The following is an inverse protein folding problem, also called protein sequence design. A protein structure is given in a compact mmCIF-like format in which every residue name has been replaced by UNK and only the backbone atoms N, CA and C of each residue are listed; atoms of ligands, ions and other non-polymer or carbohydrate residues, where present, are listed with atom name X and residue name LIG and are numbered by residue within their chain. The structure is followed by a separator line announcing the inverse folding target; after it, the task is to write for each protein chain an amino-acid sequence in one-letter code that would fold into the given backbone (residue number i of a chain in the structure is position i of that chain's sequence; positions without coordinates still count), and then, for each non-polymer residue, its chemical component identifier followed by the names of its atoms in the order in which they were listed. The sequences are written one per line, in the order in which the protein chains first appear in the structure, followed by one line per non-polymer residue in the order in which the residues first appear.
data_IF_736618547629
#
_entry.id   IF_736618547629
#
_cell.length_a   1.000
_cell.length_b   1.000
_cell.length_c   1.000
_cell.angle_alpha   90.00
_cell.angle_beta   90.00
_cell.angle_gamma   90.00
#
_symmetry.space_group_name_H-M   'P 1'
#
loop_
_entity.id
_entity.type
_entity.pdbx_description
1 polymer ?
#
# COMPACT_ATOMS: atom_id res chain seq x y z
N UNK A 1 -11.76 -4.09 -32.58
CA UNK A 1 -10.58 -4.87 -32.19
C UNK A 1 -10.17 -6.01 -31.27
N UNK A 2 -11.12 -6.00 -30.17
CA UNK A 2 -11.37 -6.82 -28.77
C UNK A 2 -12.46 -7.85 -29.67
N UNK A 3 -13.80 -7.31 -29.82
CA UNK A 3 -14.71 -8.31 -30.53
C UNK A 3 -14.52 -8.77 -31.80
N UNK A 4 -13.39 -8.13 -32.86
CA UNK A 4 -13.19 -9.22 -33.28
C UNK A 4 -12.05 -10.21 -32.98
N UNK A 5 -11.41 -10.45 -32.04
CA UNK A 5 -10.54 -10.97 -31.90
C UNK A 5 -10.69 -12.13 -30.76
N UNK A 6 -12.39 -11.93 -29.99
CA UNK A 6 -13.03 -12.70 -29.09
C UNK A 6 -13.69 -14.21 -30.43
N UNK A 7 -13.89 -13.51 -31.58
CA UNK A 7 -15.07 -14.29 -32.34
C UNK A 7 -13.73 -15.81 -32.75
N UNK A 8 -12.42 -15.37 -32.60
CA UNK A 8 -11.56 -16.94 -32.58
C UNK A 8 -11.77 -17.88 -31.80
N UNK A 9 -12.51 -17.86 -30.28
CA UNK A 9 -12.84 -18.43 -29.39
C UNK A 9 -14.18 -19.02 -29.54
N UNK A 10 -15.02 -18.57 -30.55
CA UNK A 10 -16.42 -19.10 -30.49
C UNK A 10 -16.86 -20.42 -30.20
N UNK A 11 -15.68 -21.20 -30.36
CA UNK A 11 -15.87 -23.34 -30.11
C UNK A 11 -15.03 -23.32 -28.50
N UNK A 12 -15.28 -22.78 -27.73
CA UNK A 12 -14.27 -22.71 -26.45
C UNK A 12 -15.61 -22.03 -25.68
N UNK A 13 -15.49 -22.67 -24.63
CA UNK A 13 -16.00 -22.30 -23.14
C UNK A 13 -15.18 -21.48 -23.05
N UNK A 14 -15.80 -20.31 -22.68
CA UNK A 14 -15.16 -19.14 -21.58
C UNK A 14 -15.33 -18.39 -20.31
N UNK A 15 -14.19 -18.71 -19.43
CA UNK A 15 -14.39 -18.42 -18.11
C UNK A 15 -14.51 -16.78 -17.78
N UNK A 16 -15.36 -16.41 -17.44
CA UNK A 16 -15.31 -14.86 -17.30
C UNK A 16 -16.02 -14.18 -15.78
N UNK A 17 -15.34 -13.76 -15.17
CA UNK A 17 -15.43 -13.33 -13.57
C UNK A 17 -16.60 -12.07 -13.61
N UNK A 18 -17.76 -12.41 -13.53
CA UNK A 18 -19.11 -11.16 -13.23
C UNK A 18 -18.67 -10.14 -12.51
N UNK A 19 -17.01 -10.42 -11.83
CA UNK A 19 -17.46 -8.52 -10.67
C UNK A 19 -16.33 -8.01 -11.45
N UNK A 20 -15.44 -9.27 -12.42
CA UNK A 20 -14.16 -8.10 -13.23
C UNK A 20 -14.12 -7.61 -14.33
N UNK A 21 -15.52 -8.55 -14.92
CA UNK A 21 -15.55 -8.26 -16.37
C UNK A 21 -16.37 -7.10 -16.90
N UNK A 22 -15.92 -6.23 -17.41
CA UNK A 22 -17.05 -5.38 -17.79
C UNK A 22 -18.37 -6.17 -18.81
N UNK A 23 -19.78 -5.12 -18.55
CA UNK A 23 -20.44 -5.74 -19.08
C UNK A 23 -20.53 -5.84 -20.64
N UNK A 24 -19.88 -4.85 -21.18
CA UNK A 24 -19.51 -4.99 -22.64
C UNK A 24 -18.29 -6.11 -22.96
N UNK A 25 -17.47 -6.53 -22.26
CA UNK A 25 -16.92 -8.15 -22.59
C UNK A 25 -17.96 -8.96 -22.66
N UNK A 26 -18.67 -8.69 -21.23
CA UNK A 26 -19.29 -10.49 -21.70
C UNK A 26 -20.26 -9.95 -22.87
N UNK A 27 -21.68 -9.26 -23.06
CA UNK A 27 -22.37 -9.49 -23.95
C UNK A 27 -20.93 -9.39 -25.16
N UNK A 28 -20.14 -9.19 -25.44
CA UNK A 28 -19.67 -9.27 -26.83
C UNK A 28 -19.28 -11.09 -27.35
N UNK A 29 -19.00 -11.54 -26.06
CA UNK A 29 -18.43 -12.94 -25.96
C UNK A 29 -19.23 -13.72 -26.33
N UNK A 30 -18.66 -14.83 -27.85
CA UNK A 30 -20.19 -15.29 -28.57
C UNK A 30 -18.99 -16.43 -28.19
N UNK A 31 -19.48 -17.42 -27.73
CA UNK A 31 -18.70 -18.81 -27.06
C UNK A 31 -20.01 -20.19 -26.85
N UNK A 32 -19.25 -21.47 -26.73
CA UNK A 32 -20.16 -22.72 -26.78
C UNK A 32 -21.11 -22.15 -25.38
N UNK A 33 -20.41 -21.96 -23.79
CA UNK A 33 -20.42 -21.65 -23.05
C UNK A 33 -20.07 -20.60 -21.96
N UNK A 34 -20.48 -19.58 -21.73
CA UNK A 34 -19.71 -18.78 -20.18
C UNK A 34 -19.72 -19.67 -18.75
N UNK A 35 -18.15 -19.90 -18.77
CA UNK A 35 -18.15 -20.54 -17.00
C UNK A 35 -18.45 -19.51 -16.21
N UNK A 36 -19.25 -18.75 -15.37
CA UNK A 36 -19.39 -17.60 -14.29
C UNK A 36 -18.62 -17.91 -13.37
N UNK A 37 -17.40 -17.81 -12.70
CA UNK A 37 -16.99 -17.96 -11.81
C UNK A 37 -15.89 -17.15 -11.40
N UNK A 38 -15.05 -16.68 -10.32
CA UNK A 38 -13.52 -16.31 -10.25
C UNK A 38 -12.70 -16.48 -10.88
N UNK A 39 -11.71 -15.49 -11.40
CA UNK A 39 -11.03 -15.60 -11.97
C UNK A 39 -9.57 -15.69 -11.33
N UNK A 40 -9.15 -16.86 -12.06
CA UNK A 40 -7.66 -17.51 -11.21
C UNK A 40 -6.56 -16.46 -11.35
N UNK A 41 -6.71 -15.20 -12.05
CA UNK A 41 -5.33 -14.58 -12.41
C UNK A 41 -5.26 -13.91 -11.35
N UNK A 42 -5.86 -13.12 -10.56
CA UNK A 42 -5.79 -12.34 -9.36
C UNK A 42 -4.82 -13.33 -8.11
N UNK A 43 -5.30 -14.56 -8.30
CA UNK A 43 -4.26 -15.12 -7.00
C UNK A 43 -3.41 -15.97 -8.25
N UNK A 44 -2.99 -15.95 -9.39
CA UNK A 44 -2.08 -16.33 -10.08
C UNK A 44 -0.35 -15.58 -9.67
N UNK A 45 -1.14 -14.08 -9.99
CA UNK A 45 -0.42 -12.91 -10.25
C UNK A 45 -0.20 -12.65 -8.16
N UNK A 46 -0.94 -13.04 -6.89
CA UNK A 46 -0.58 -12.54 -6.19
C UNK A 46 0.59 -13.29 -6.09
N UNK A 47 1.16 -14.29 -6.17
CA UNK A 47 2.20 -15.11 -5.83
C UNK A 47 3.59 -14.76 -6.21
N UNK A 48 4.59 -13.95 -6.51
CA UNK A 48 5.65 -13.49 -7.01
C UNK A 48 6.46 -14.48 -7.75
N UNK A 49 7.19 -14.32 -8.57
CA UNK A 49 7.64 -15.00 -9.33
C UNK A 49 9.09 -14.63 -8.38
N UNK A 50 10.34 -15.30 -8.41
CA UNK A 50 11.76 -14.90 -8.10
C UNK A 50 11.96 -13.82 -8.73
N UNK A 51 11.99 -13.44 -10.08
CA UNK A 51 12.07 -12.06 -10.76
C UNK A 51 11.83 -10.85 -10.49
N UNK A 52 10.24 -11.19 -10.09
CA UNK A 52 9.31 -9.99 -9.70
C UNK A 52 9.68 -9.51 -8.31
N UNK A 53 10.08 -10.32 -7.38
CA UNK A 53 10.76 -10.40 -5.69
C UNK A 53 12.10 -9.64 -5.92
N UNK A 54 12.91 -9.70 -6.72
CA UNK A 54 14.32 -9.43 -6.99
C UNK A 54 14.07 -7.88 -7.59
N UNK A 55 12.98 -8.14 -8.40
CA UNK A 55 12.53 -6.74 -9.02
C UNK A 55 11.81 -5.64 -7.67
N UNK A 56 11.60 -6.03 -6.95
CA UNK A 56 10.73 -5.64 -6.10
C UNK A 56 12.01 -4.55 -4.35
N UNK A 57 12.46 -5.66 -4.42
CA UNK A 57 13.94 -5.67 -3.38
C UNK A 57 15.10 -4.17 -4.55
N UNK A 58 15.19 -4.23 -5.41
CA UNK A 58 15.99 -2.71 -6.11
C UNK A 58 15.18 -1.79 -6.32
N UNK A 59 13.63 -1.53 -6.74
CA UNK A 59 12.91 -0.79 -6.58
C UNK A 59 12.86 -0.19 -5.10
N UNK A 60 12.81 -1.09 -4.29
CA UNK A 60 12.49 -0.19 -3.21
C UNK A 60 13.64 0.14 -2.37
N UNK A 61 14.79 -0.26 -3.11
CA UNK A 61 16.34 0.89 -2.65
C UNK A 61 16.51 1.71 -3.56
N UNK A 62 16.13 1.55 -4.69
CA UNK A 62 15.38 3.41 -5.75
C UNK A 62 14.98 4.32 -4.82
N UNK A 63 13.99 3.34 -4.37
CA UNK A 63 12.72 4.48 -4.16
C UNK A 63 13.02 5.02 -2.72
N UNK A 64 13.62 4.48 -2.04
CA UNK A 64 14.02 4.22 -0.50
C UNK A 64 15.56 5.97 -0.87
N UNK A 65 16.13 5.77 -1.83
CA UNK A 65 16.98 6.75 -2.06
C UNK A 65 16.19 7.96 -2.15
N UNK A 66 15.29 7.95 -3.07
CA UNK A 66 14.32 9.47 -3.53
C UNK A 66 14.09 9.72 -1.75
N UNK A 67 13.15 9.00 -1.38
CA UNK A 67 12.70 9.35 0.13
C UNK A 67 13.90 9.93 1.40
N UNK A 68 15.26 9.10 1.14
CA UNK A 68 15.99 9.78 1.63
C UNK A 68 16.37 11.19 1.21
N UNK A 69 16.27 11.22 -0.25
CA UNK A 69 17.19 12.64 -0.71
C UNK A 69 15.79 13.66 -0.10
N UNK A 70 14.37 13.55 -0.48
CA UNK A 70 13.54 14.15 0.29
C UNK A 70 13.52 14.60 1.47
N UNK A 71 13.59 13.33 2.34
CA UNK A 71 13.64 13.86 4.10
C UNK A 71 14.63 14.61 4.20
N UNK A 72 15.77 14.40 3.63
CA UNK A 72 17.27 15.87 3.64
C UNK A 72 16.96 17.06 3.40
N UNK A 73 16.21 17.18 2.51
CA UNK A 73 15.84 18.43 1.90
C UNK A 73 14.56 19.17 2.59
N UNK A 74 13.26 18.16 2.83
CA UNK A 74 12.07 18.65 3.10
C UNK A 74 11.90 20.05 4.31
N UNK A 75 12.83 19.57 5.55
CA UNK A 75 13.07 20.24 6.90
C UNK A 75 13.88 21.45 6.58
N UNK A 76 14.68 22.02 6.46
CA UNK A 76 15.42 22.74 6.15
C UNK A 76 14.61 23.68 4.80
N UNK A 77 13.84 22.89 3.58
CA UNK A 77 13.02 23.73 2.75
C UNK A 77 11.69 24.50 3.58
N UNK A 78 10.97 23.61 4.74
CA UNK A 78 10.30 24.21 5.58
C UNK A 78 10.84 25.44 6.40
N UNK A 79 11.91 25.02 6.62
CA UNK A 79 12.13 26.25 7.76
C UNK A 79 12.10 27.91 6.69
N UNK A 80 12.95 27.50 5.52
CA UNK A 80 13.42 28.38 4.76
C UNK A 80 11.96 29.45 4.40
N UNK A 81 10.75 28.68 4.62
CA UNK A 81 9.40 28.83 3.98
C UNK A 81 9.22 28.86 2.61
N UNK A 82 7.52 28.99 2.68
CA UNK A 82 7.04 28.84 0.83
C UNK A 82 6.77 27.06 0.48
N UNK A 83 7.56 26.35 1.02
CA UNK A 83 6.78 24.83 0.42
C UNK A 83 5.10 24.82 1.57
N UNK A 84 4.45 24.40 0.35
CA UNK A 84 3.21 23.81 0.59
C UNK A 84 2.95 22.07 0.22
N UNK A 85 1.98 21.59 0.45
CA UNK A 85 1.39 20.55 0.30
C UNK A 85 1.98 19.92 -1.18
N UNK A 86 1.18 20.68 -2.43
CA UNK A 86 1.61 20.52 -3.81
C UNK A 86 2.93 20.63 -4.11
N UNK A 87 3.84 21.68 -3.42
CA UNK A 87 5.07 21.42 -3.70
C UNK A 87 6.40 20.49 -3.43
N UNK A 88 5.62 19.87 -2.19
CA UNK A 88 6.60 18.86 -1.79
C UNK A 88 6.34 17.07 -2.41
N UNK A 89 4.90 17.16 -2.72
CA UNK A 89 4.82 16.53 -3.57
C UNK A 89 5.12 16.52 -5.23
N UNK A 90 5.59 17.65 -5.85
CA UNK A 90 6.29 17.77 -6.92
C UNK A 90 7.84 17.67 -6.62
N UNK A 91 8.12 17.72 -5.52
CA UNK A 91 9.39 17.73 -5.22
C UNK A 91 10.02 16.47 -5.01
N UNK A 92 8.78 15.26 -4.39
CA UNK A 92 9.32 13.74 -3.97
C UNK A 92 9.32 13.37 -5.76
N UNK A 93 8.14 13.26 -6.39
CA UNK A 93 7.97 13.20 -7.39
C UNK A 93 8.93 13.29 -8.39
N UNK A 94 9.65 14.26 -8.32
CA UNK A 94 11.08 14.42 -9.31
C UNK A 94 11.80 14.06 -8.68
N UNK A 95 11.98 13.55 -7.79
CA UNK A 95 13.25 12.80 -6.85
C UNK A 95 13.39 11.35 -7.50
N UNK A 96 12.14 10.70 -7.35
CA UNK A 96 11.73 9.94 -7.96
C UNK A 96 12.17 9.39 -9.24
N UNK A 97 12.13 10.75 -10.36
CA UNK A 97 11.82 10.46 -11.53
C UNK A 97 13.88 10.45 -12.06
N UNK A 98 14.27 11.05 -11.27
CA UNK A 98 16.00 10.53 -11.19
C UNK A 98 16.17 9.23 -11.32
N UNK A 99 15.40 7.71 -10.76
CA UNK A 99 15.78 6.94 -10.73
C UNK A 99 15.86 6.21 -11.91
N UNK A 100 16.40 4.74 -12.09
CA UNK A 100 16.34 4.38 -13.17
C UNK A 100 14.87 3.09 -13.18
N UNK A 101 14.45 2.98 -14.38
CA UNK A 101 13.42 2.36 -14.66
C UNK A 101 12.24 3.07 -14.61
N UNK A 102 11.92 4.13 -13.68
CA UNK A 102 11.09 5.04 -13.23
C UNK A 102 10.08 5.20 -14.41
N UNK A 103 8.79 5.04 -14.24
CA UNK A 103 7.48 5.15 -15.73
C UNK A 103 6.59 6.40 -14.85
N UNK A 104 5.94 6.54 -13.67
CA UNK A 104 5.40 6.90 -13.16
C UNK A 104 4.69 7.33 -11.71
N UNK A 105 4.39 7.85 -10.92
CA UNK A 105 3.59 7.60 -10.05
C UNK A 105 2.48 6.35 -9.82
N UNK A 106 2.44 5.89 -8.48
CA UNK A 106 2.00 5.00 -8.66
C UNK A 106 0.28 5.18 -8.35
N UNK A 107 0.38 5.64 -7.25
CA UNK A 107 -0.96 6.71 -6.81
C UNK A 107 -0.89 8.06 -6.75
N UNK A 108 -1.75 8.89 -6.76
CA UNK A 108 -2.09 10.42 -6.07
C UNK A 108 -1.11 10.59 -5.09
N UNK A 109 -0.44 11.46 -4.73
CA UNK A 109 0.46 11.33 -3.83
C UNK A 109 -0.17 12.14 -2.52
N UNK A 110 -0.80 11.51 -1.35
CA UNK A 110 -1.49 12.05 0.16
C UNK A 110 -0.39 12.85 0.75
N UNK A 111 -0.35 14.31 0.66
CA UNK A 111 0.63 15.03 2.07
C UNK A 111 -0.44 15.66 2.48
N UNK A 112 -0.84 15.46 3.53
CA UNK A 112 -1.78 16.01 4.56
C UNK A 112 -0.95 16.68 6.08
N UNK A 113 -0.47 18.13 5.90
CA UNK A 113 -0.34 18.89 6.66
C UNK A 113 -0.78 18.68 8.27
N UNK A 114 -0.75 18.74 9.36
CA UNK A 114 -1.52 18.68 10.42
C UNK A 114 -3.22 18.25 10.10
N UNK A 115 -3.87 18.78 9.95
CA UNK A 115 -5.97 18.32 10.04
C UNK A 115 -6.19 17.66 8.76
N UNK A 116 -5.14 18.50 7.35
CA UNK A 116 -5.54 17.35 6.48
C UNK A 116 -4.73 16.12 6.39
N UNK A 117 -3.58 15.82 7.04
CA UNK A 117 -3.40 14.64 7.28
C UNK A 117 -4.31 13.31 8.32
N UNK A 118 -5.46 14.30 8.73
CA UNK A 118 -6.89 13.00 9.77
C UNK A 118 -7.31 12.98 8.39
N UNK A 119 -7.69 12.97 7.04
CA UNK A 119 -8.45 12.79 6.02
C UNK A 119 -7.75 11.60 5.36
N UNK A 120 -7.81 10.30 5.20
CA UNK A 120 -7.48 9.34 5.29
C UNK A 120 -6.49 9.02 3.91
N UNK A 121 -7.58 9.29 2.83
CA UNK A 121 -7.07 9.63 1.76
C UNK A 121 -7.44 10.77 0.91
N UNK A 122 -6.41 11.91 1.67
CA UNK A 122 -6.54 13.26 0.85
C UNK A 122 -5.57 13.85 0.05
N UNK A 123 -6.31 14.61 -1.04
CA UNK A 123 -5.27 15.21 -2.42
C UNK A 123 -5.47 16.40 -2.25
N UNK A 124 -4.48 17.36 -2.12
CA UNK A 124 -4.31 18.67 -2.38
C UNK A 124 -4.21 19.33 -3.96
N UNK A 125 -5.37 20.11 -3.44
CA UNK A 125 -6.00 20.46 -4.76
C UNK A 125 -5.39 22.28 -4.74
N UNK A 126 -5.62 23.11 -5.71
CA UNK A 126 -5.19 24.32 -5.73
C UNK A 126 -5.84 25.30 -4.71
N UNK A 127 -7.20 24.60 -4.54
CA UNK A 127 -8.04 25.36 -3.48
C UNK A 127 -7.82 24.84 -2.09
N UNK A 128 -7.16 23.86 -1.60
CA UNK A 128 -7.32 23.35 -0.61
C UNK A 128 -5.22 23.30 0.16
N UNK A 129 -4.33 23.80 -1.00
CA UNK A 129 -3.23 23.33 -1.13
C UNK A 129 -2.79 24.53 0.52
N UNK A 130 -2.21 24.01 1.50
CA UNK A 130 -1.54 24.73 2.39
C UNK A 130 -0.35 25.12 2.91
N UNK A 131 0.17 26.03 3.06
CA UNK A 131 2.11 25.79 3.65
C UNK A 131 2.58 25.43 4.17
N UNK A 132 3.53 24.81 4.49
CA UNK A 132 4.11 23.98 5.54
C UNK A 132 4.59 25.10 6.53
N UNK A 133 4.33 24.77 8.07
CA UNK A 133 5.15 25.36 9.14
C UNK A 133 6.12 24.11 9.71
N UNK A 134 7.17 24.90 10.43
CA UNK A 134 8.50 24.12 11.14
C UNK A 134 7.79 23.90 12.20
N UNK A 135 6.71 22.75 12.43
CA UNK A 135 5.80 22.82 13.23
C UNK A 135 4.84 21.41 13.17
N UNK A 136 4.42 20.54 14.06
CA UNK A 136 3.36 19.49 14.18
C UNK A 136 3.91 18.16 13.00
N UNK A 137 3.09 17.68 12.37
CA UNK A 137 3.22 16.39 11.75
C UNK A 137 2.26 16.80 10.07
N UNK A 138 3.30 16.10 9.37
CA UNK A 138 2.86 16.19 7.64
C UNK A 138 2.92 14.74 7.57
N UNK A 139 1.75 14.11 7.48
CA UNK A 139 1.28 12.94 6.81
C UNK A 139 1.46 12.75 5.50
N UNK A 140 2.55 11.50 4.83
CA UNK A 140 3.13 11.77 3.38
C UNK A 140 3.09 10.25 2.85
N UNK A 141 2.26 10.14 2.32
CA UNK A 141 1.63 8.82 1.54
C UNK A 141 2.16 8.53 -0.07
N UNK A 142 2.83 7.51 -0.32
CA UNK A 142 3.29 7.90 -1.90
C UNK A 142 3.75 6.68 -2.37
N UNK A 143 4.21 6.77 -3.71
CA UNK A 143 4.61 5.61 -4.17
C UNK A 143 4.92 5.71 -5.75
N UNK A 144 5.51 4.73 -6.15
CA UNK A 144 6.11 4.83 -7.93
C UNK A 144 5.87 3.60 -8.75
N UNK A 145 5.52 3.68 -9.75
CA UNK A 145 5.57 2.63 -10.94
C UNK A 145 7.14 2.30 -11.00
N UNK A 146 7.92 1.67 -10.83
CA UNK A 146 9.25 1.24 -11.64
C UNK A 146 9.22 0.47 -12.73
N UNK A 147 9.75 -0.18 -13.33
CA UNK A 147 9.74 -1.34 -14.69
C UNK A 147 9.27 -2.46 -13.90
N UNK A 148 10.26 -3.03 -13.03
CA UNK A 148 10.55 -3.88 -12.06
C UNK A 148 9.52 -3.92 -11.14
N UNK A 149 8.82 -3.14 -10.30
CA UNK A 149 7.87 -3.00 -9.11
C UNK A 149 7.07 -1.85 -8.83
N UNK A 150 5.96 -1.72 -8.00
CA UNK A 150 5.25 -0.70 -7.78
C UNK A 150 5.30 -0.98 -6.64
N UNK A 151 5.56 0.91 -5.67
CA UNK A 151 6.08 1.08 -4.40
C UNK A 151 5.18 1.42 -3.65
N UNK A 152 5.05 1.52 -2.62
CA UNK A 152 3.72 2.16 -1.99
C UNK A 152 4.69 2.25 -0.27
N UNK A 153 4.49 3.41 0.02
CA UNK A 153 5.03 3.90 1.54
C UNK A 153 4.28 5.46 1.98
N UNK A 154 3.93 5.26 3.28
CA UNK A 154 3.80 6.15 3.96
C UNK A 154 5.15 6.36 5.36
N UNK A 155 5.30 7.69 5.30
CA UNK A 155 5.67 8.22 6.67
C UNK A 155 4.94 9.42 7.22
N UNK A 156 5.17 9.41 8.60
CA UNK A 156 4.35 10.88 9.28
C UNK A 156 5.57 11.18 10.43
N UNK A 157 5.97 12.31 9.43
CA UNK A 157 7.10 13.31 9.70
C UNK A 157 6.92 14.47 10.24
N UNK A 158 7.67 14.93 11.66
CA UNK A 158 7.48 15.60 12.14
C UNK A 158 8.33 17.21 11.55
N UNK A 159 7.77 18.31 11.09
CA UNK A 159 7.90 19.55 10.93
C UNK A 159 8.92 20.12 11.49
N UNK A 160 8.43 19.88 12.73
CA UNK A 160 9.46 20.98 13.90
C UNK A 160 8.80 20.13 15.43
N UNK A 161 8.13 21.33 16.07
CA UNK A 161 8.05 21.02 17.86
C UNK A 161 6.51 19.94 17.71
N UNK A 162 6.27 19.35 18.13
CA UNK A 162 5.25 18.34 18.26
C UNK A 162 4.76 17.99 19.69
N UNK A 163 3.51 18.19 19.90
CA UNK A 163 3.03 17.93 20.82
C UNK A 163 2.72 16.12 21.86
N UNK A 164 2.42 16.16 23.25
CA UNK A 164 2.20 14.73 23.53
C UNK A 164 1.63 13.87 23.10
N UNK A 165 0.47 14.28 22.87
CA UNK A 165 -1.07 14.01 21.91
C UNK A 165 -0.54 13.14 20.98
N UNK A 166 0.33 14.02 20.08
CA UNK A 166 1.10 13.36 18.57
C UNK A 166 2.07 12.51 18.92
N UNK A 167 2.64 12.39 19.78
CA UNK A 167 3.66 11.48 19.82
C UNK A 167 3.08 10.41 20.52
N UNK A 168 2.51 10.42 21.13
CA UNK A 168 1.19 9.32 22.12
C UNK A 168 0.69 8.54 21.00
N UNK A 169 0.05 9.27 19.80
CA UNK A 169 -0.63 8.48 18.62
C UNK A 169 0.23 7.75 17.71
N UNK A 170 1.37 8.26 17.43
CA UNK A 170 2.82 8.23 16.55
C UNK A 170 3.38 7.06 17.68
N UNK A 171 3.28 6.69 18.47
CA UNK A 171 4.06 5.22 19.31
C UNK A 171 2.96 4.24 19.15
N UNK A 172 1.78 4.34 19.58
CA UNK A 172 0.47 3.56 18.78
C UNK A 172 0.19 2.90 17.65
N UNK A 173 0.61 3.97 16.86
CA UNK A 173 0.53 2.90 15.55
C UNK A 173 1.48 2.87 14.81
N UNK A 174 2.99 3.68 15.40
CA UNK A 174 4.32 2.14 15.45
C UNK A 174 4.25 1.11 16.06
N UNK A 175 3.94 1.23 17.37
CA UNK A 175 3.71 -0.32 18.16
C UNK A 175 2.75 -1.62 17.19
N UNK A 176 1.58 -0.58 16.51
CA UNK A 176 0.80 -1.59 15.94
C UNK A 176 1.24 -2.30 14.81
N UNK A 177 2.18 -0.95 13.47
CA UNK A 177 3.04 -1.82 12.53
C UNK A 177 3.76 -2.80 12.82
N UNK A 178 4.75 -2.30 14.13
CA UNK A 178 5.95 -3.45 14.39
C UNK A 178 5.24 -4.62 14.72
N UNK A 179 4.10 -4.83 15.30
CA UNK A 179 3.59 -6.25 15.85
C UNK A 179 3.29 -6.85 14.64
N UNK A 180 2.96 -6.19 13.56
CA UNK A 180 2.30 -6.94 12.46
C UNK A 180 3.66 -7.66 11.50
N UNK A 181 4.96 -6.42 11.19
CA UNK A 181 6.17 -7.10 10.89
C UNK A 181 6.74 -8.41 11.32
N UNK A 182 6.61 -8.50 12.82
CA UNK A 182 6.79 -9.09 13.28
C UNK A 182 6.22 -10.72 13.62
N UNK A 183 5.43 -10.36 13.00
CA UNK A 183 4.43 -11.83 13.19
C UNK A 183 4.67 -13.05 12.66
N UNK A 184 4.49 -14.35 12.79
CA UNK A 184 4.79 -15.31 12.62
C UNK A 184 3.30 -16.08 12.80
N UNK A 185 3.17 -16.83 11.98
CA UNK A 185 1.62 -17.51 11.42
C UNK A 185 1.62 -18.78 10.61
N UNK A 186 0.62 -19.86 10.79
CA UNK A 186 0.73 -21.09 10.13
C UNK A 186 0.65 -20.22 8.28
N UNK A 187 1.08 -21.44 7.59
CA UNK A 187 0.66 -21.31 5.90
C UNK A 187 -0.85 -21.28 5.67
N UNK A 188 -1.44 -20.63 5.12
CA UNK A 188 -2.40 -20.59 4.89
C UNK A 188 -3.39 -19.60 5.92
N UNK A 189 -3.33 -19.09 7.15
CA UNK A 189 -3.81 -17.93 7.97
C UNK A 189 -4.32 -16.69 6.56
N UNK A 190 -5.69 -16.23 7.23
CA UNK A 190 -5.69 -15.08 6.41
C UNK A 190 -5.27 -13.71 6.71
N UNK A 191 -5.36 -12.96 5.74
CA UNK A 191 -5.16 -11.56 6.41
C UNK A 191 -5.83 -10.84 7.65
N UNK A 192 -7.17 -11.36 7.57
CA UNK A 192 -8.05 -10.98 8.78
C UNK A 192 -7.77 -11.91 10.13
N UNK A 193 -7.01 -12.70 10.28
CA UNK A 193 -6.35 -13.44 11.51
C UNK A 193 -5.38 -12.87 12.11
N UNK A 194 -4.85 -11.70 11.17
CA UNK A 194 -3.58 -11.17 11.28
C UNK A 194 -3.58 -9.82 11.58
N UNK A 195 -4.94 -8.85 11.57
CA UNK A 195 -5.08 -7.57 11.03
C UNK A 195 -5.12 -7.03 12.92
N UNK A 196 -6.05 -7.98 13.53
CA UNK A 196 -6.00 -7.40 15.30
C UNK A 196 -4.14 -7.14 15.66
N UNK A 197 -3.28 -8.15 15.20
CA UNK A 197 -1.84 -7.35 15.41
C UNK A 197 -1.49 -6.01 15.65
N UNK A 198 -1.82 -5.61 14.48
CA UNK A 198 -1.96 -4.16 14.19
C UNK A 198 -2.94 -3.26 15.21
N UNK A 199 -3.88 -3.78 15.89
CA UNK A 199 -4.68 -2.93 16.11
C UNK A 199 -4.90 -3.06 18.03
N UNK A 200 -4.14 -4.19 18.49
CA UNK A 200 -4.86 -4.48 19.42
C UNK A 200 -4.09 -3.36 20.48
N UNK A 201 -2.95 -2.70 20.02
CA UNK A 201 -2.42 -1.33 20.84
C UNK A 201 -3.07 -0.30 21.18
N UNK A 202 -3.79 0.15 20.05
CA UNK A 202 -4.74 1.04 19.81
C UNK A 202 -6.12 0.57 20.74
N UNK A 203 -6.80 -0.40 20.26
CA UNK A 203 -7.84 -1.04 20.92
C UNK A 203 -7.90 -1.06 22.17
N UNK A 204 -6.70 -0.91 23.37
CA UNK A 204 -7.07 -1.27 24.73
C UNK A 204 -6.98 0.25 25.20
N UNK A 205 -6.31 1.44 24.39
CA UNK A 205 -7.38 3.08 24.86
C UNK A 205 -8.52 3.37 23.98
N UNK A 206 -9.22 1.96 23.12
CA UNK A 206 -10.62 2.60 22.93
C UNK A 206 -10.38 3.24 21.46
N UNK A 207 -9.60 3.35 20.78
CA UNK A 207 -8.95 4.16 19.26
C UNK A 207 -8.71 2.97 17.96
N UNK A 208 -9.44 3.48 17.21
CA UNK A 208 -9.50 2.00 15.93
C UNK A 208 -9.54 3.46 14.95
N UNK A 209 -9.14 2.58 13.52
CA UNK A 209 -8.83 3.02 12.13
C UNK A 209 -10.06 2.08 11.28
N UNK A 210 -10.25 2.55 10.59
CA UNK A 210 -11.46 2.34 9.56
C UNK A 210 -11.15 2.06 8.30
N UNK A 211 -10.25 1.81 7.95
CA UNK A 211 -9.66 1.31 6.34
C UNK A 211 -8.69 0.04 6.71
N UNK A 212 -8.50 -0.99 5.69
CA UNK A 212 -7.52 -2.02 5.76
C UNK A 212 -6.41 -1.93 6.14
N UNK A 213 -5.65 -2.69 6.91
CA UNK A 213 -4.03 -2.80 7.55
C UNK A 213 -2.94 -3.10 6.34
N UNK A 214 -3.75 -3.47 5.42
CA UNK A 214 -3.09 -3.98 4.25
C UNK A 214 -3.58 -4.44 3.10
N UNK A 215 -3.16 -4.67 2.01
CA UNK A 215 -3.38 -4.78 0.72
C UNK A 215 -2.52 -5.46 -0.13
N UNK A 216 -2.27 -6.06 -0.64
CA UNK A 216 -1.80 -6.81 -1.92
C UNK A 216 -1.21 -5.83 -2.86
N UNK A 217 -0.12 -5.59 -3.12
CA UNK A 217 0.58 -4.80 -4.00
C UNK A 217 0.96 -5.34 -5.62
N UNK A 218 0.68 -5.01 -6.59
CA UNK A 218 0.86 -5.24 -7.95
C UNK A 218 2.41 -5.26 -8.24
N UNK A 219 3.06 -5.85 -9.50
CA UNK A 219 4.50 -5.79 -10.06
C UNK A 219 4.77 -5.18 -11.17
N UNK A 220 5.14 -3.66 -11.63
CA UNK A 220 4.34 -2.72 -12.43
C UNK A 220 2.88 -2.89 -12.64
N UNK A 221 1.93 -2.78 -11.90
CA UNK A 221 0.76 -2.72 -11.86
C UNK A 221 -0.05 -2.31 -10.43
N UNK A 222 -1.46 -2.78 -10.37
CA UNK A 222 -2.18 -1.82 -9.54
C UNK A 222 -1.10 -2.03 -7.97
N UNK A 223 -1.44 -0.25 -7.60
CA UNK A 223 -0.84 -0.28 -6.19
C UNK A 223 -1.65 -1.17 -5.55
N UNK A 224 -2.99 -1.45 -5.24
CA UNK A 224 -4.40 -2.07 -4.69
C UNK A 224 -4.04 -3.42 -5.52
N UNK A 225 -3.57 -4.86 -5.18
CA UNK A 225 -3.76 -5.85 -6.07
C UNK A 225 -4.09 -6.70 -5.38
N UNK A 226 -5.25 -7.20 -5.31
CA UNK A 226 -5.71 -8.58 -4.54
C UNK A 226 -5.24 -10.16 -5.07
N UNK A 227 -6.14 -11.21 -4.71
CA UNK A 227 -6.97 -10.98 -3.70
C UNK A 227 -6.86 -11.17 -2.20
N UNK A 228 -5.62 -11.04 -1.59
CA UNK A 228 -5.44 -11.01 -0.42
C UNK A 228 -5.29 -9.96 0.10
N UNK A 229 -5.55 -9.27 1.09
CA UNK A 229 -5.65 -8.40 2.18
C UNK A 229 -5.45 -8.05 3.36
N UNK A 230 -4.88 -7.78 5.01
CA UNK A 230 -4.99 -7.46 5.82
C UNK A 230 -5.66 -6.42 6.50
N UNK A 231 -7.02 -7.06 6.59
CA UNK A 231 -8.49 -6.30 7.30
C UNK A 231 -9.18 -6.71 8.10
N UNK A 232 -10.06 -5.91 8.80
CA UNK A 232 -11.28 -6.35 10.10
C UNK A 232 -12.33 -7.28 9.22
N UNK A 233 -12.50 -6.99 8.35
CA UNK A 233 -13.71 -7.62 7.25
C UNK A 233 -13.19 -9.60 7.18
N UNK A 234 -13.98 -10.01 7.05
CA UNK A 234 -13.32 -11.29 6.64
C UNK A 234 -13.16 -11.20 5.16
N UNK A 235 -11.91 -11.74 4.83
CA UNK A 235 -10.75 -12.10 3.64
C UNK A 235 -10.75 -13.40 3.43
N UNK A 236 -11.43 -14.73 2.60
CA UNK A 236 -11.31 -15.86 2.16
C UNK A 236 -9.88 -16.23 1.98
N UNK A 237 -9.02 -15.24 0.70
CA UNK A 237 -7.26 -15.43 0.52
C UNK A 237 -6.87 -15.63 1.46
N UNK A 238 -5.94 -17.00 1.36
CA UNK A 238 -5.09 -17.15 2.23
C UNK A 238 -3.80 -16.59 2.08
N UNK A 239 -2.89 -16.03 2.92
CA UNK A 239 -1.23 -15.44 2.56
C UNK A 239 -0.60 -16.83 2.14
N UNK A 240 0.38 -16.55 1.46
CA UNK A 240 1.38 -17.54 0.88
C UNK A 240 2.65 -16.90 1.28
N UNK A 241 3.91 -17.75 0.79
CA UNK A 241 5.08 -17.00 0.42
C UNK A 241 4.64 -16.62 -0.89
N UNK A 242 5.74 -15.72 -1.24
CA UNK A 242 6.32 -15.22 -2.63
C UNK A 242 4.94 -14.09 -2.52
N UNK A 243 4.21 -13.36 -1.80
CA UNK A 243 2.97 -12.29 -1.22
C UNK A 243 3.69 -10.92 -1.21
N UNK A 244 3.27 -10.00 -1.68
CA UNK A 244 3.54 -9.19 -1.35
C UNK A 244 2.49 -7.96 -1.04
N UNK A 245 2.16 -7.56 0.44
CA UNK A 245 1.27 -6.44 0.78
C UNK A 245 1.94 -5.33 1.51
N UNK A 246 0.82 -4.73 1.55
CA UNK A 246 1.37 -3.01 2.67
C UNK A 246 1.09 -3.38 4.07
N UNK A 247 1.77 -2.81 5.13
CA UNK A 247 1.08 -2.94 6.24
C UNK A 247 1.38 -1.39 7.06
N UNK A 248 0.42 -0.59 6.50
CA UNK A 248 -0.32 0.38 7.39
C UNK A 248 -1.26 0.96 7.82
N UNK A 249 -1.07 0.39 9.38
CA UNK A 249 -2.12 0.98 10.47
C UNK A 249 -1.89 2.90 10.68
N UNK A 250 -3.16 3.17 10.79
CA UNK A 250 -3.48 4.57 11.32
C UNK A 250 -3.61 5.06 12.22
N UNK A 251 -4.52 6.63 12.75
CA UNK A 251 -4.72 6.93 13.82
C UNK A 251 -4.89 8.86 13.38
N UNK A 252 -6.36 8.56 13.21
CA UNK A 252 -6.97 10.23 12.01
C UNK A 252 -7.68 10.56 13.10
N UNK A 253 -6.99 12.01 13.54
CA UNK A 253 -8.31 12.93 14.51
C UNK A 253 -8.88 14.08 14.03
N UNK A 254 -9.74 13.61 13.97
CA UNK A 254 -10.79 14.74 12.63
C UNK A 254 -10.19 16.12 12.95
N UNK A 255 -9.99 17.28 12.52
CA UNK A 255 -9.64 18.61 12.70
C UNK A 255 -8.77 18.94 13.26
N UNK A 256 -7.60 17.86 13.90
CA UNK A 256 -6.34 17.75 14.42
C UNK A 256 -5.24 17.54 13.46
N UNK A 257 -4.80 16.13 13.16
CA UNK A 257 -3.86 15.47 12.58
C UNK A 257 -4.00 14.12 12.53
N UNK A 258 -3.41 13.40 11.51
CA UNK A 258 -3.25 12.02 10.78
C UNK A 258 -2.19 11.42 11.42
N UNK A 259 -1.88 10.25 11.46
CA UNK A 259 -0.72 9.15 11.88
C UNK A 259 -1.04 8.12 11.03
N UNK A 260 -0.06 7.83 9.89
CA UNK A 260 -0.03 6.19 9.03
C UNK A 260 1.66 6.11 9.12
N UNK A 261 2.05 5.07 9.56
CA UNK A 261 3.61 4.29 9.10
C UNK A 261 3.06 3.20 8.03
N UNK A 262 3.83 2.58 7.18
CA UNK A 262 3.55 2.22 5.84
C UNK A 262 5.08 1.43 5.50
N UNK A 263 5.07 0.15 5.73
CA UNK A 263 5.81 -0.37 4.68
C UNK A 263 4.99 -1.63 3.50
N UNK A 264 5.86 -1.61 2.19
CA UNK A 264 5.35 -2.94 1.20
C UNK A 264 6.68 -3.54 2.09
N UNK A 265 5.88 -5.23 2.10
CA UNK A 265 6.69 -6.05 2.80
C UNK A 265 6.31 -7.24 1.77
N UNK A 266 7.36 -8.49 2.54
CA UNK A 266 6.87 -9.76 1.77
C UNK A 266 6.57 -10.95 2.17
N UNK A 267 5.70 -12.06 2.17
CA UNK A 267 5.51 -12.82 3.32
C UNK A 267 6.29 -14.23 2.24
N UNK A 268 7.38 -14.65 3.33
CA UNK A 268 8.32 -15.52 3.24
C UNK A 268 7.85 -17.04 3.55
N UNK A 269 8.36 -18.00 3.60
CA UNK A 269 8.73 -19.37 4.29
C UNK A 269 9.42 -18.55 5.79
N UNK A 270 8.95 -19.23 7.13
CA UNK A 270 9.77 -19.41 8.10
C UNK A 270 10.50 -20.37 8.60
N UNK A 271 9.58 -22.25 8.89
CA UNK A 271 10.33 -22.51 9.17
C UNK A 271 9.01 -24.02 8.84
N UNK A 272 9.34 -25.03 8.93
CA UNK A 272 7.97 -26.00 9.39
C UNK A 272 8.70 -27.03 10.55
N UNK A 273 7.56 -27.87 11.15
CA UNK A 273 7.67 -28.10 12.05
C UNK A 273 6.70 -29.46 12.47
N UNK A 274 6.47 -30.57 13.27
CA UNK A 274 5.44 -31.28 13.21
C UNK A 274 3.78 -30.63 13.17
N UNK A 275 3.50 -29.17 13.43
CA UNK A 275 2.58 -28.71 13.29
C UNK A 275 2.43 -27.84 12.27
N UNK A 276 3.15 -28.40 11.14
CA UNK A 276 3.14 -27.95 10.03
C UNK A 276 3.77 -26.27 9.63
N UNK A 277 3.74 -25.94 8.39
CA UNK A 277 4.45 -24.62 7.35
C UNK A 277 3.94 -23.99 8.62
N UNK A 278 5.34 -22.95 8.69
CA UNK A 278 4.79 -21.56 9.41
C UNK A 278 5.67 -20.59 8.64
N UNK A 279 5.17 -19.14 8.47
CA UNK A 279 4.91 -18.09 7.44
C UNK A 279 5.92 -16.87 8.46
N UNK A 280 6.63 -15.87 7.72
CA UNK A 280 6.75 -14.49 8.38
C UNK A 280 6.69 -13.57 6.96
N UNK A 281 7.00 -12.27 7.69
CA UNK A 281 7.21 -10.96 7.04
C UNK A 281 8.66 -10.81 7.18
N UNK A 282 8.75 -10.13 5.68
CA UNK A 282 10.17 -9.38 5.56
C UNK A 282 9.76 -7.91 5.03
N UNK A 283 10.09 -7.13 5.72
CA UNK A 283 10.08 -5.75 4.95
C UNK A 283 10.77 -5.67 4.37
N UNK A 284 10.57 -5.00 3.18
CA UNK A 284 10.98 -4.40 1.77
C UNK A 284 11.54 -3.36 1.49
N UNK A 285 10.44 -2.29 2.35
CA UNK A 285 10.82 -0.71 2.42
C UNK A 285 11.85 -0.16 3.35
#
# INVERSE_FOLDING_TARGET
KVEEGLKAYSEYNILLDGNETSYYLWKAVKCQEIISQNSPIPAMKAVKSDAEIAGYRRAMVRDGVAMVKFLKWLIPAVEAGGETEISIDKKLTALRAEQDLFRDISFDTIAGYQEHGAIVHYEASPETDIPLKPEGLLLLDSGAQYQDATTDITRTIALGPVTDEMKHIYTLVLKGHIQLELAKFPDGASGTQLDALARECMWREGLNFLHGTGHGVGSYLNVHEGPHQVRMEYMPAPLRAGMTLTDEPGLYLAGKFGVRIENTVLIQDYKETDFGKFLQIESLT
#
